data_IF_128286625562
#
_entry.id   IF_128286625562
#
_cell.length_a   1.000
_cell.length_b   1.000
_cell.length_c   1.000
_cell.angle_alpha   90.00
_cell.angle_beta   90.00
_cell.angle_gamma   90.00
#
_symmetry.space_group_name_H-M   'P 1'
#
loop_
_entity.id
_entity.type
_entity.pdbx_description
1 polymer ?
#
# COMPACT_ATOMS: atom_id res chain seq x y z
N UNK A 1 30.74 -7.50 -6.90
CA UNK A 1 30.91 -7.77 -4.92
C UNK A 1 29.76 -7.98 -4.10
N UNK A 2 29.46 -8.43 -3.15
CA UNK A 2 28.69 -9.41 -2.60
C UNK A 2 27.83 -7.74 -2.07
N UNK A 3 26.66 -7.75 -2.29
CA UNK A 3 25.51 -7.04 -1.67
C UNK A 3 25.09 -6.65 -0.23
N UNK A 4 25.19 -5.42 0.45
CA UNK A 4 24.94 -5.52 1.64
C UNK A 4 23.87 -6.26 2.00
N UNK A 5 23.94 -6.84 3.40
CA UNK A 5 22.74 -6.93 3.95
C UNK A 5 21.27 -6.45 3.94
N UNK A 6 21.66 -4.75 4.30
CA UNK A 6 20.68 -3.53 4.08
C UNK A 6 19.85 -3.85 2.76
N UNK A 7 20.37 -3.71 1.55
CA UNK A 7 20.60 -3.75 0.11
C UNK A 7 19.63 -4.95 -0.04
N UNK A 8 20.19 -6.00 0.57
CA UNK A 8 19.10 -7.61 0.09
C UNK A 8 17.70 -7.40 1.07
N UNK A 9 17.41 -6.62 2.10
CA UNK A 9 16.69 -6.45 2.84
C UNK A 9 15.60 -5.61 1.68
N UNK A 10 16.28 -4.40 1.37
CA UNK A 10 15.59 -3.37 -0.12
C UNK A 10 14.56 -4.60 -0.67
N UNK A 11 15.85 -5.22 -1.49
CA UNK A 11 15.22 -6.23 -2.35
C UNK A 11 14.07 -6.79 -2.60
N UNK A 12 14.03 -7.72 -1.21
CA UNK A 12 12.55 -8.21 -0.89
C UNK A 12 11.77 -7.48 0.23
N UNK A 13 12.08 -6.75 0.22
CA UNK A 13 10.95 -5.58 0.50
C UNK A 13 9.96 -4.97 -0.36
N UNK A 14 10.97 -4.56 -1.84
CA UNK A 14 10.41 -4.21 -2.94
C UNK A 14 9.69 -5.95 -3.65
N UNK A 15 9.83 -6.92 -3.70
CA UNK A 15 9.43 -7.95 -4.25
C UNK A 15 8.24 -8.66 -3.60
N UNK A 16 8.61 -8.43 -2.05
CA UNK A 16 7.03 -8.86 -1.38
C UNK A 16 6.24 -7.37 -1.36
N UNK A 17 6.60 -6.49 -1.94
CA UNK A 17 5.30 -5.49 -1.99
C UNK A 17 4.35 -5.45 -3.23
N UNK A 18 4.69 -6.36 -4.01
CA UNK A 18 4.21 -6.90 -5.25
C UNK A 18 3.52 -5.64 -6.00
N UNK A 19 4.27 -4.57 -6.23
CA UNK A 19 3.75 -3.74 -7.37
C UNK A 19 4.73 -3.58 -8.26
N UNK A 20 6.18 -4.07 -7.76
CA UNK A 20 7.09 -3.75 -9.48
C UNK A 20 7.23 -4.75 -10.01
N UNK A 21 7.66 -4.92 -11.47
CA UNK A 21 7.86 -6.33 -12.08
C UNK A 21 9.66 -6.38 -11.68
N UNK A 22 10.47 -7.67 -12.04
CA UNK A 22 11.99 -7.44 -12.10
C UNK A 22 12.97 -6.31 -12.71
N UNK A 23 12.38 -5.60 -13.47
CA UNK A 23 13.22 -4.92 -14.25
C UNK A 23 13.12 -3.87 -13.66
N UNK A 24 11.54 -3.16 -13.12
CA UNK A 24 11.42 -1.79 -12.42
C UNK A 24 12.46 -1.83 -10.94
N UNK A 25 12.63 -3.18 -10.26
CA UNK A 25 13.00 -3.32 -9.31
C UNK A 25 14.65 -2.99 -9.40
N UNK A 26 15.20 -3.31 -10.77
CA UNK A 26 16.57 -3.37 -10.75
C UNK A 26 16.65 -1.66 -11.02
N UNK A 27 15.92 -1.28 -11.99
CA UNK A 27 16.21 0.22 -11.82
C UNK A 27 16.20 1.05 -11.09
N UNK A 28 15.19 0.80 -10.10
CA UNK A 28 15.05 1.49 -8.79
C UNK A 28 16.29 1.29 -8.02
N UNK A 29 17.01 0.44 -7.66
CA UNK A 29 18.28 0.16 -6.65
C UNK A 29 19.20 0.67 -7.65
N UNK A 30 19.41 0.60 -8.91
CA UNK A 30 20.46 1.22 -9.40
C UNK A 30 20.47 2.55 -9.84
N UNK A 31 19.68 3.22 -10.01
CA UNK A 31 19.28 4.56 -10.30
C UNK A 31 18.56 5.39 -10.14
N UNK A 32 17.68 4.69 -8.61
CA UNK A 32 17.04 5.80 -7.83
C UNK A 32 17.46 6.27 -6.41
N UNK A 33 17.29 4.81 -5.99
CA UNK A 33 17.93 4.45 -3.97
C UNK A 33 19.52 4.59 -4.28
N UNK A 34 20.19 4.27 -5.17
CA UNK A 34 22.00 4.39 -5.13
C UNK A 34 22.53 4.66 -6.38
N UNK A 35 23.79 5.65 -6.16
CA UNK A 35 24.22 5.63 -7.25
C UNK A 35 24.52 5.58 -8.42
N UNK A 36 24.21 5.58 -9.58
CA UNK A 36 24.99 4.76 -10.87
C UNK A 36 26.35 4.22 -10.98
N UNK A 37 26.33 2.82 -10.40
CA UNK A 37 27.49 2.35 -10.77
C UNK A 37 27.80 2.13 -9.14
N UNK A 38 27.23 2.16 -8.38
CA UNK A 38 27.26 2.08 -7.10
C UNK A 38 27.37 0.74 -6.30
N UNK A 39 26.08 -0.20 -7.06
CA UNK A 39 26.20 -1.45 -7.05
C UNK A 39 26.44 -2.41 -7.86
N UNK A 40 27.06 -3.22 -8.20
CA UNK A 40 27.17 -4.47 -8.96
C UNK A 40 26.03 -4.64 -9.73
N UNK A 41 25.45 -4.28 -10.72
CA UNK A 41 24.07 -4.55 -11.06
C UNK A 41 23.84 -6.29 -11.47
N UNK A 42 24.49 -6.84 -12.26
CA UNK A 42 24.67 -8.61 -12.17
C UNK A 42 24.31 -8.83 -10.98
N UNK A 43 25.07 -8.10 -9.31
CA UNK A 43 24.84 -8.92 -8.23
C UNK A 43 23.02 -9.08 -7.79
N UNK A 44 22.93 -7.50 -8.26
CA UNK A 44 21.16 -6.92 -8.16
C UNK A 44 20.46 -8.12 -8.88
N UNK A 45 20.57 -8.23 -10.29
CA UNK A 45 19.79 -9.03 -10.49
C UNK A 45 19.95 -10.26 -10.31
N UNK A 46 20.92 -11.25 -10.11
CA UNK A 46 21.19 -12.27 -9.57
C UNK A 46 20.01 -12.66 -7.89
N UNK A 47 19.94 -11.21 -7.16
CA UNK A 47 19.12 -10.93 -5.66
C UNK A 47 17.98 -11.09 -6.05
N UNK A 48 17.70 -10.30 -7.07
CA UNK A 48 16.17 -9.70 -7.17
C UNK A 48 15.70 -11.28 -7.79
N UNK A 49 15.88 -12.16 -8.47
CA UNK A 49 15.74 -13.57 -9.02
C UNK A 49 15.93 -14.11 -8.14
N UNK A 50 16.15 -14.00 -6.86
CA UNK A 50 16.44 -15.09 -6.00
C UNK A 50 15.25 -15.12 -4.86
N UNK A 51 14.92 -13.23 -5.06
CA UNK A 51 13.75 -13.01 -3.85
C UNK A 51 12.84 -13.37 -4.33
N UNK A 52 12.32 -13.26 -5.89
CA UNK A 52 11.43 -13.72 -6.71
C UNK A 52 10.99 -15.55 -6.85
N UNK A 53 12.20 -15.68 -6.76
CA UNK A 53 12.01 -17.40 -6.49
C UNK A 53 11.85 -17.86 -4.94
N UNK A 54 12.12 -17.15 -4.43
CA UNK A 54 11.50 -17.33 -2.68
C UNK A 54 9.84 -16.90 -2.71
N UNK A 55 9.93 -16.34 -2.86
CA UNK A 55 8.52 -15.56 -2.52
C UNK A 55 7.65 -16.78 -3.92
N UNK A 56 8.15 -16.89 -4.46
CA UNK A 56 6.91 -17.61 -5.63
C UNK A 56 7.08 -19.47 -4.54
N UNK A 57 7.81 -19.96 -4.04
CA UNK A 57 8.07 -21.21 -3.42
C UNK A 57 6.92 -20.58 -2.14
N UNK A 58 7.07 -19.41 -0.97
CA UNK A 58 5.98 -19.17 0.03
C UNK A 58 4.48 -18.84 -0.41
N UNK A 59 4.38 -18.11 -2.23
CA UNK A 59 3.26 -18.12 -2.46
C UNK A 59 2.48 -19.82 -2.24
N UNK A 60 2.70 -20.62 -2.30
CA UNK A 60 2.47 -22.13 -2.61
C UNK A 60 1.99 -22.88 -1.32
N UNK A 61 2.33 -22.41 0.00
CA UNK A 61 2.00 -21.86 1.57
C UNK A 61 1.08 -21.05 1.91
N UNK A 62 0.56 -19.85 1.12
CA UNK A 62 -0.40 -19.52 1.79
C UNK A 62 -2.01 -19.91 1.51
N UNK A 63 -2.94 -19.13 1.59
CA UNK A 63 -3.84 -19.18 2.28
C UNK A 63 -4.54 -19.06 1.48
N UNK A 64 -6.04 -19.85 0.65
CA UNK A 64 -7.02 -19.64 -0.63
C UNK A 64 -7.38 -17.93 -0.42
N UNK A 65 -7.24 -17.40 0.63
CA UNK A 65 -7.53 -15.76 0.57
C UNK A 65 -6.75 -15.17 1.94
N UNK A 66 -6.24 -14.39 1.34
CA UNK A 66 -4.89 -13.54 1.78
C UNK A 66 -5.63 -12.54 2.61
N UNK A 67 -4.77 -11.35 3.27
CA UNK A 67 -5.64 -10.49 3.87
C UNK A 67 -5.26 -9.30 2.76
N UNK A 68 -4.33 -9.12 1.42
CA UNK A 68 -3.93 -8.32 0.57
C UNK A 68 -5.19 -8.62 -0.24
N UNK A 69 -5.82 -10.00 -0.20
CA UNK A 69 -7.22 -10.12 -0.93
C UNK A 69 -8.35 -9.60 0.14
N UNK A 70 -8.47 -9.70 1.37
CA UNK A 70 -9.57 -9.42 1.77
C UNK A 70 -9.25 -7.46 1.45
N UNK A 71 -8.18 -6.95 2.01
CA UNK A 71 -8.10 -5.12 1.33
C UNK A 71 -8.44 -5.41 -0.12
N UNK A 72 -8.38 -5.58 -0.92
CA UNK A 72 -8.96 -5.70 -1.87
C UNK A 72 -10.09 -5.64 -2.27
N UNK A 73 -10.96 -6.41 -1.85
CA UNK A 73 -12.46 -6.37 -1.85
C UNK A 73 -12.56 -5.43 -1.33
N UNK A 74 -12.29 -5.13 0.14
CA UNK A 74 -12.69 -3.73 1.45
C UNK A 74 -12.73 -2.67 0.07
N UNK A 75 -11.45 -2.32 -0.47
CA UNK A 75 -11.14 -1.29 -1.81
C UNK A 75 -12.16 -1.35 -2.20
N UNK A 76 -12.41 -2.48 -3.12
CA UNK A 76 -13.32 -2.29 -4.63
C UNK A 76 -14.47 -2.02 -3.81
N UNK A 77 -15.36 -2.55 -2.41
CA UNK A 77 -16.59 -1.76 -1.56
C UNK A 77 -16.45 -0.43 -1.67
N UNK A 78 -15.74 0.11 -1.28
CA UNK A 78 -15.42 1.29 -0.79
C UNK A 78 -15.51 2.47 -2.22
N UNK A 79 -15.24 2.08 -3.05
CA UNK A 79 -14.87 2.66 -4.64
C UNK A 79 -16.55 2.55 -5.30
N UNK A 80 -17.55 1.58 -4.81
CA UNK A 80 -18.91 1.32 -5.06
C UNK A 80 -19.36 2.22 -4.48
N UNK A 81 -18.91 2.84 -3.27
CA UNK A 81 -19.70 3.44 -2.57
C UNK A 81 -19.11 5.13 -2.26
N UNK A 82 -18.92 5.42 -3.57
CA UNK A 82 -17.79 7.20 -3.66
C UNK A 82 -16.85 7.36 -2.54
N UNK A 83 -16.16 6.38 -2.42
CA UNK A 83 -14.52 6.35 -1.26
C UNK A 83 -13.33 6.35 -2.64
N UNK A 84 -12.66 6.81 -2.88
CA UNK A 84 -11.91 6.83 -3.76
C UNK A 84 -10.76 6.21 -2.62
N UNK A 85 -10.66 4.21 -3.07
CA UNK A 85 -9.83 3.83 -2.40
C UNK A 85 -8.38 3.22 -2.98
N UNK A 86 -7.09 3.59 -2.99
CA UNK A 86 -5.91 3.67 -3.50
C UNK A 86 -4.67 3.10 -2.95
N UNK A 87 -4.17 1.64 -3.35
CA UNK A 87 -3.62 1.08 -3.11
C UNK A 87 -1.94 1.88 -3.29
N UNK A 88 -1.01 1.54 -2.51
CA UNK A 88 0.25 1.96 -2.41
C UNK A 88 0.42 3.41 -3.50
N UNK A 89 -0.20 4.47 -3.24
CA UNK A 89 -0.45 5.80 -3.29
C UNK A 89 0.84 6.98 -3.05
N UNK A 90 1.49 6.96 -3.96
CA UNK A 90 2.57 7.62 -4.08
C UNK A 90 3.48 6.74 -2.93
N UNK A 91 5.05 7.33 -2.83
CA UNK A 91 5.83 7.32 -1.57
C UNK A 91 5.02 7.55 -0.37
N UNK A 92 5.11 8.95 -0.40
CA UNK A 92 4.72 10.07 0.66
C UNK A 92 3.56 10.01 1.11
N UNK A 93 2.51 10.49 1.86
CA UNK A 93 1.50 10.69 2.39
C UNK A 93 1.39 12.06 1.67
N UNK A 94 1.95 13.05 0.87
CA UNK A 94 1.58 14.21 0.32
C UNK A 94 1.53 13.76 -1.53
N UNK A 95 2.34 12.99 -1.61
CA UNK A 95 2.17 11.84 -2.83
C UNK A 95 1.04 11.00 -3.09
N UNK A 96 0.45 10.48 -2.15
CA UNK A 96 -1.01 10.22 -2.30
C UNK A 96 -2.09 10.70 -2.08
N UNK A 97 -1.83 12.24 -1.53
CA UNK A 97 -2.90 12.98 -1.74
C UNK A 97 -2.84 13.15 -3.02
N UNK A 98 -1.70 13.41 -4.00
CA UNK A 98 -1.65 14.12 -5.29
C UNK A 98 -2.45 13.46 -5.80
N UNK A 99 -2.20 11.71 -6.11
CA UNK A 99 -2.75 10.51 -6.59
C UNK A 99 -4.20 10.51 -6.82
N UNK A 100 -4.45 10.52 -5.04
CA UNK A 100 -6.09 11.07 -5.00
C UNK A 100 -6.77 12.22 -5.78
N UNK A 101 -6.12 13.28 -5.65
CA UNK A 101 -6.31 14.90 -6.77
C UNK A 101 -6.74 14.05 -8.13
N UNK A 102 -5.84 13.51 -8.74
CA UNK A 102 -5.55 13.00 -10.13
C UNK A 102 -6.94 11.91 -10.26
N UNK A 103 -7.28 11.27 -9.59
CA UNK A 103 -7.85 9.85 -10.27
C UNK A 103 -9.10 11.02 -9.41
N UNK A 104 -9.44 11.88 -8.77
CA UNK A 104 -10.55 12.54 -8.45
C UNK A 104 -11.04 13.48 -9.65
N UNK A 105 -10.03 14.21 -9.81
CA UNK A 105 -10.52 15.10 -10.88
C UNK A 105 -10.92 14.33 -12.57
N UNK A 106 -10.68 13.15 -12.29
CA UNK A 106 -10.76 11.90 -14.05
C UNK A 106 -11.86 11.69 -13.65
N UNK A 107 -12.62 11.54 -12.16
CA UNK A 107 -13.84 10.78 -11.89
C UNK A 107 -15.37 11.70 -13.31
N UNK A 108 -15.56 10.50 -13.40
CA UNK A 108 -16.96 11.67 -14.21
C UNK A 108 -17.90 11.73 -13.50
N UNK A 109 -17.94 11.14 -12.42
CA UNK A 109 -20.02 11.36 -11.34
C UNK A 109 -18.57 12.25 -10.20
N UNK A 110 -18.04 13.14 -10.01
CA UNK A 110 -17.40 14.04 -8.68
C UNK A 110 -18.34 14.34 -7.72
N UNK A 111 -19.69 14.75 -8.25
CA UNK A 111 -20.37 15.07 -7.11
C UNK A 111 -21.00 13.57 -6.49
N UNK A 112 -20.55 12.56 -6.52
CA UNK A 112 -20.87 11.07 -5.83
C UNK A 112 -19.58 10.52 -5.03
N UNK A 113 -18.80 11.25 -4.94
CA UNK A 113 -17.42 10.85 -4.08
C UNK A 113 -17.20 11.93 -2.93
N UNK A 114 -17.57 10.99 -2.12
CA UNK A 114 -17.43 11.81 -0.62
C UNK A 114 -16.32 11.82 -0.08
N UNK A 115 -15.25 11.20 0.03
CA UNK A 115 -14.29 10.85 0.55
C UNK A 115 -13.15 9.67 0.05
N UNK A 116 -11.68 9.84 0.51
CA UNK A 116 -11.13 8.94 0.02
C UNK A 116 -9.72 8.13 0.94
N UNK A 117 -9.42 7.16 0.72
CA UNK A 117 -8.73 5.90 1.49
C UNK A 117 -7.21 5.93 1.09
N UNK A 118 -6.21 5.71 1.14
CA UNK A 118 -5.23 5.47 1.14
C UNK A 118 -3.75 4.77 2.13
N UNK A 119 -3.30 3.81 1.34
CA UNK A 119 -1.81 3.83 2.14
C UNK A 119 -0.53 3.77 0.98
N UNK A 120 0.52 4.36 1.21
CA UNK A 120 1.57 4.80 0.54
C UNK A 120 3.00 3.88 0.38
N UNK A 121 4.26 4.29 -0.13
CA UNK A 121 5.28 3.28 0.40
C UNK A 121 5.63 3.37 1.15
N UNK A 122 5.88 4.25 2.22
CA UNK A 122 6.56 3.97 3.68
C UNK A 122 5.09 3.55 4.69
N UNK A 123 4.09 3.05 4.36
CA UNK A 123 3.08 2.00 5.07
C UNK A 123 3.15 0.83 4.44
N UNK A 124 3.51 1.07 3.21
CA UNK A 124 3.74 -0.38 2.80
C UNK A 124 5.13 -1.25 2.87
N UNK A 125 5.99 -0.41 3.02
CA UNK A 125 7.36 -0.61 3.71
C UNK A 125 7.10 -0.90 5.28
N UNK A 126 6.46 -0.56 6.02
CA UNK A 126 6.23 -1.16 7.42
C UNK A 126 5.25 -2.47 7.48
N UNK A 127 4.57 -2.55 6.84
CA UNK A 127 3.29 -3.47 6.88
C UNK A 127 4.45 -4.94 6.57
N UNK A 128 5.29 -4.69 5.37
CA UNK A 128 5.84 -5.93 4.74
C UNK A 128 7.11 -6.14 5.67
N UNK A 129 7.35 -5.26 6.32
CA UNK A 129 8.11 -5.63 7.75
C UNK A 129 7.66 -6.10 8.86
N UNK A 130 6.15 -6.34 8.80
CA UNK A 130 5.50 -6.93 9.93
C UNK A 130 4.54 -5.99 10.85
N UNK A 131 4.18 -4.47 10.66
CA UNK A 131 4.07 -3.60 11.16
C UNK A 131 2.82 -3.33 11.44
N UNK A 132 2.22 -3.55 10.20
CA UNK A 132 0.61 -3.36 10.71
C UNK A 132 0.45 -2.24 9.29
N UNK A 133 -0.29 -1.85 8.82
CA UNK A 133 -1.13 -1.29 7.79
C UNK A 133 -1.58 0.27 8.21
N UNK A 134 -1.01 1.25 8.23
CA UNK A 134 -1.87 2.10 8.50
C UNK A 134 -2.58 3.19 7.03
N UNK A 135 -3.79 3.47 7.13
CA UNK A 135 -4.40 3.88 6.16
C UNK A 135 -4.66 5.52 6.58
N UNK A 136 -4.76 6.50 5.63
CA UNK A 136 -4.75 7.84 5.31
C UNK A 136 -6.05 7.78 4.92
N UNK A 137 -7.12 8.98 5.13
CA UNK A 137 -8.69 8.63 4.82
C UNK A 137 -8.70 10.24 5.19
N UNK A 138 -10.21 10.85 4.68
CA UNK A 138 -10.64 12.17 4.41
C UNK A 138 -11.76 12.30 3.70
N UNK A 139 -12.71 13.37 4.02
CA UNK A 139 -13.20 13.99 2.70
C UNK A 139 -12.85 14.45 1.85
N UNK A 140 -13.22 14.47 0.62
CA UNK A 140 -13.00 15.35 -0.37
C UNK A 140 -12.61 16.65 -0.22
N UNK A 141 -13.49 17.39 0.78
CA UNK A 141 -13.43 19.03 1.02
C UNK A 141 -12.82 19.07 2.47
N UNK A 142 -11.34 19.31 2.51
CA UNK A 142 -10.92 20.12 3.49
C UNK A 142 -11.09 20.86 3.89
N UNK A 143 -12.30 21.62 4.30
CA UNK A 143 -12.87 22.24 5.16
C UNK A 143 -13.80 21.74 5.97
N UNK A 144 -14.40 20.51 5.79
CA UNK A 144 -15.17 19.77 6.62
C UNK A 144 -14.46 18.31 7.10
N UNK A 145 -13.32 18.17 7.01
CA UNK A 145 -12.14 17.39 7.91
C UNK A 145 -12.78 17.04 9.35
N UNK A 146 -13.28 17.53 9.90
CA UNK A 146 -13.28 17.22 11.30
C UNK A 146 -14.76 16.47 11.42
N UNK A 147 -16.20 16.83 10.32
CA UNK A 147 -16.96 16.70 10.97
C UNK A 147 -17.06 15.41 9.83
N UNK A 148 -16.93 15.26 8.54
CA UNK A 148 -17.31 14.25 7.62
C UNK A 148 -16.22 13.37 7.77
N UNK A 149 -15.00 13.56 8.29
CA UNK A 149 -13.92 12.73 8.23
C UNK A 149 -14.03 11.53 8.73
N UNK A 150 -14.44 11.39 10.01
CA UNK A 150 -15.32 10.36 10.73
C UNK A 150 -16.03 9.82 10.23
N UNK A 151 -16.89 10.05 9.76
CA UNK A 151 -17.88 9.28 8.67
C UNK A 151 -17.63 8.68 7.36
N UNK A 152 -16.81 9.70 7.00
CA UNK A 152 -15.93 8.44 5.88
C UNK A 152 -14.89 7.22 6.84
N UNK A 153 -14.44 7.79 7.97
CA UNK A 153 -13.63 6.81 8.47
C UNK A 153 -14.46 5.52 8.82
N UNK A 154 -15.70 5.72 9.14
CA UNK A 154 -16.36 4.49 9.78
C UNK A 154 -17.08 3.90 8.64
N UNK A 155 -17.16 4.23 7.46
CA UNK A 155 -17.18 3.57 6.06
C UNK A 155 -15.89 2.84 6.12
N UNK A 156 -14.64 3.29 5.48
CA UNK A 156 -13.83 2.02 5.75
C UNK A 156 -13.52 1.65 6.72
N UNK A 157 -13.78 1.62 7.97
CA UNK A 157 -13.98 0.63 9.12
C UNK A 157 -14.61 -0.50 9.09
N UNK A 158 -16.32 -0.33 8.28
CA UNK A 158 -17.37 -0.98 8.21
C UNK A 158 -16.89 -2.10 7.28
N UNK A 159 -16.33 -1.63 5.89
CA UNK A 159 -16.05 -2.39 4.84
C UNK A 159 -14.43 -3.44 5.10
N UNK A 160 -13.38 -2.77 5.52
CA UNK A 160 -12.66 -3.46 5.87
C UNK A 160 -12.97 -5.06 7.31
N UNK A 161 -13.99 -4.58 7.97
CA UNK A 161 -14.16 -5.23 8.62
C UNK A 161 -15.28 -6.14 8.40
N UNK A 162 -15.97 -6.10 7.46
CA UNK A 162 -16.54 -6.62 6.40
C UNK A 162 -15.67 -8.20 5.71
N UNK A 163 -14.65 -7.23 5.28
CA UNK A 163 -14.02 -7.80 4.36
C UNK A 163 -13.04 -9.25 5.38
N UNK A 164 -13.41 -8.84 6.69
CA UNK A 164 -12.51 -10.23 7.77
C UNK A 164 -10.85 -9.50 8.66
N UNK A 165 -11.11 -8.25 8.19
CA UNK A 165 -9.95 -7.30 8.87
C UNK A 165 -9.80 -7.01 10.64
N UNK A 166 -9.25 -7.10 10.92
CA UNK A 166 -8.99 -6.70 12.38
C UNK A 166 -8.29 -5.03 12.28
N UNK A 167 -8.99 -4.35 12.82
CA UNK A 167 -9.13 -2.76 12.67
C UNK A 167 -9.07 -2.01 13.79
N UNK A 168 -8.17 -1.16 14.24
CA UNK A 168 -7.88 -0.08 15.01
C UNK A 168 -7.69 1.02 14.94
N UNK A 169 -9.23 1.82 14.91
CA UNK A 169 -9.47 3.22 15.19
C UNK A 169 -9.98 4.16 15.98
N UNK A 170 -9.86 5.30 16.50
CA UNK A 170 -10.69 5.60 17.76
C UNK A 170 -11.76 6.56 17.45
N UNK A 171 -12.24 6.30 16.16
CA UNK A 171 -13.25 7.39 15.61
C UNK A 171 -13.05 8.95 15.14
N UNK A 172 -11.69 8.70 15.18
CA UNK A 172 -11.74 10.95 15.33
C UNK A 172 -10.70 10.60 13.52
N UNK A 173 -11.02 12.03 13.19
CA UNK A 173 -10.19 12.46 11.57
C UNK A 173 -8.88 12.65 12.26
N UNK A 174 -8.01 12.76 13.99
CA UNK A 174 -6.87 12.99 14.53
C UNK A 174 -6.03 12.15 14.12
N UNK A 175 -6.17 10.47 14.15
CA UNK A 175 -5.64 9.19 14.01
C UNK A 175 -6.26 8.55 12.60
N UNK A 176 -5.02 8.34 12.08
CA UNK A 176 -5.11 7.29 10.84
C UNK A 176 -5.58 5.86 11.38
N UNK A 177 -6.32 5.31 10.08
CA UNK A 177 -7.04 3.63 10.44
C UNK A 177 -5.91 2.59 10.61
N UNK A 178 -6.21 2.13 11.20
CA UNK A 178 -4.55 0.68 11.78
C UNK A 178 -5.19 -0.56 11.30
N UNK A 179 -4.31 -1.73 10.49
CA UNK A 179 -4.92 -2.59 10.86
C UNK A 179 -3.02 -3.42 11.02
N UNK A 180 -3.99 -3.68 12.48
CA UNK A 180 -2.31 -4.29 13.34
C UNK A 180 -1.84 -5.54 12.99
N UNK A 181 -2.16 -6.32 13.18
CA UNK A 181 -1.91 -7.82 12.29
C UNK A 181 -2.03 -8.40 11.06
N UNK A 182 -1.83 -7.22 10.24
CA UNK A 182 -1.90 -7.76 8.74
C UNK A 182 -0.48 -8.28 7.73
N UNK A 183 -1.44 -9.44 7.81
CA UNK A 183 -0.20 -10.72 7.10
C UNK A 183 -0.07 -10.38 5.70
N UNK A 184 1.18 -9.21 5.18
CA UNK A 184 1.16 -9.17 3.40
C UNK A 184 1.89 -10.42 2.75
N UNK A 185 0.63 -10.43 2.02
CA UNK A 185 0.69 -11.95 1.35
C UNK A 185 -0.15 -11.20 -0.24
N UNK A 186 0.70 -10.73 -0.60
CA UNK A 186 0.43 -9.87 -2.12
C UNK A 186 0.49 -10.87 -3.30
N UNK A 187 -0.25 -11.36 -4.15
CA UNK A 187 0.23 -12.30 -5.30
C UNK A 187 -0.05 -11.70 -6.91
#
# INVERSE_FOLDING_TARGET
MSLSVDTLGEIRALVRGGFDERDDIIEILCEEMYEPGELDEQAVEQAVDAAFSELEREKRQWPAVTDCDRLEQAFLALNKRGVIALHNAGYTQDDGYADVQEVFSEHPEQDSVSGYCFYHGQDLECVVSGGGLYLAFGPMDPVHEETEGPVVGTLIVEELTKAGLDVQWDGTFAHRIFIPDMDWQRR
#
